data_IF_709557068229
#
_entry.id   IF_709557068229
#
_cell.length_a   1.000
_cell.length_b   1.000
_cell.length_c   1.000
_cell.angle_alpha   90.00
_cell.angle_beta   90.00
_cell.angle_gamma   90.00
#
_symmetry.space_group_name_H-M   'P 1'
#
loop_
_entity.id
_entity.type
_entity.pdbx_description
1 polymer ?
#
# COMPACT_ATOMS: atom_id res chain seq x y z
N UNK A 1 -13.15 -49.42 48.73
CA UNK A 1 -11.53 -49.01 48.31
C UNK A 1 -11.72 -48.19 46.77
N UNK A 2 -12.50 -48.29 45.80
CA UNK A 2 -12.11 -47.47 44.80
C UNK A 2 -12.27 -46.05 44.46
N UNK A 3 -12.69 -45.38 45.61
CA UNK A 3 -13.14 -43.78 45.11
C UNK A 3 -12.04 -43.02 45.92
N UNK A 4 -10.97 -43.85 46.29
CA UNK A 4 -9.87 -42.90 46.97
C UNK A 4 -8.87 -42.67 45.93
N UNK A 5 -8.82 -43.59 44.54
CA UNK A 5 -8.03 -43.27 43.70
C UNK A 5 -8.08 -42.62 43.05
N UNK A 6 -9.32 -42.00 42.46
CA UNK A 6 -10.04 -41.19 41.50
C UNK A 6 -9.49 -39.94 41.96
N UNK A 7 -9.17 -39.35 42.82
CA UNK A 7 -8.79 -38.27 43.76
C UNK A 7 -7.46 -37.65 43.36
N UNK A 8 -6.78 -38.84 43.70
CA UNK A 8 -5.62 -38.79 43.13
C UNK A 8 -4.77 -38.85 42.12
N UNK A 9 -5.23 -39.37 40.81
CA UNK A 9 -5.41 -39.25 39.25
C UNK A 9 -5.62 -37.68 38.89
N UNK A 10 -6.88 -37.33 39.78
CA UNK A 10 -7.04 -35.99 39.26
C UNK A 10 -5.71 -34.59 39.79
N UNK A 11 -5.72 -34.98 40.78
CA UNK A 11 -4.53 -34.08 41.38
C UNK A 11 -3.17 -33.97 40.16
N UNK A 12 -2.51 -35.18 39.66
CA UNK A 12 -1.51 -35.25 39.34
C UNK A 12 -1.55 -34.46 37.44
N UNK A 13 -2.68 -34.76 37.15
CA UNK A 13 -3.19 -33.96 35.94
C UNK A 13 -3.54 -32.44 35.91
N UNK A 14 -3.62 -31.64 37.19
CA UNK A 14 -3.72 -30.51 37.35
C UNK A 14 -2.55 -29.92 37.77
N UNK A 15 -1.95 -30.82 38.45
CA UNK A 15 0.06 -30.35 38.77
C UNK A 15 1.02 -30.09 37.56
N UNK A 16 0.48 -31.00 36.40
CA UNK A 16 1.52 -31.29 35.20
C UNK A 16 0.63 -30.22 33.77
N UNK A 17 -0.35 -29.84 34.31
CA UNK A 17 -0.46 -28.66 33.19
C UNK A 17 -0.50 -27.47 33.84
N UNK A 18 0.11 -27.10 34.78
CA UNK A 18 0.69 -26.35 35.42
C UNK A 18 1.96 -25.75 34.88
N UNK A 19 3.12 -26.61 34.56
CA UNK A 19 4.38 -26.84 34.54
C UNK A 19 4.48 -26.49 32.99
N UNK A 20 3.16 -26.91 32.16
CA UNK A 20 3.64 -26.67 30.72
C UNK A 20 3.52 -25.11 30.26
N UNK A 21 2.51 -24.64 31.19
CA UNK A 21 1.81 -22.96 31.03
C UNK A 21 3.37 -22.06 31.95
N UNK A 22 4.12 -22.57 33.04
CA UNK A 22 5.05 -21.61 33.17
C UNK A 22 5.93 -22.34 32.19
N UNK A 23 6.04 -23.16 31.48
CA UNK A 23 7.65 -23.41 30.33
C UNK A 23 7.21 -22.77 29.37
N UNK A 24 5.89 -22.17 28.98
CA UNK A 24 5.28 -21.65 27.67
C UNK A 24 5.63 -20.22 28.19
N UNK A 25 5.45 -19.47 29.04
CA UNK A 25 5.71 -17.97 29.61
C UNK A 25 7.25 -17.89 29.82
N UNK A 26 8.24 -18.95 30.00
CA UNK A 26 9.37 -19.15 30.19
C UNK A 26 10.29 -18.69 28.64
N UNK A 27 9.96 -19.69 27.97
CA UNK A 27 10.25 -19.70 26.56
C UNK A 27 9.70 -18.43 26.09
N UNK A 28 8.73 -17.87 26.18
CA UNK A 28 8.51 -16.42 25.51
C UNK A 28 8.97 -15.46 26.29
N UNK A 29 9.84 -15.60 27.33
CA UNK A 29 10.87 -14.47 27.67
C UNK A 29 12.08 -14.74 27.35
N UNK A 30 12.27 -15.71 27.13
CA UNK A 30 13.97 -16.45 26.41
C UNK A 30 14.19 -15.83 25.54
N UNK A 31 13.07 -15.62 24.53
CA UNK A 31 12.62 -15.50 23.05
C UNK A 31 12.66 -13.99 22.67
N UNK A 32 11.79 -13.01 23.79
CA UNK A 32 11.54 -12.26 24.17
C UNK A 32 13.33 -10.81 24.60
N UNK A 33 14.32 -11.48 25.36
CA UNK A 33 15.43 -11.43 25.52
C UNK A 33 16.10 -11.40 24.70
N UNK A 34 16.47 -12.39 23.82
CA UNK A 34 17.25 -12.56 22.73
C UNK A 34 16.60 -11.83 21.76
N UNK A 35 15.06 -11.78 21.40
CA UNK A 35 15.20 -10.51 20.44
C UNK A 35 15.02 -8.75 20.24
N UNK A 36 15.37 -8.58 21.88
CA UNK A 36 15.57 -7.54 22.56
C UNK A 36 17.00 -6.98 22.36
N UNK A 37 18.22 -8.06 22.17
CA UNK A 37 19.44 -7.88 22.30
C UNK A 37 20.03 -7.95 20.44
N UNK A 38 19.21 -9.08 19.81
CA UNK A 38 19.38 -8.42 18.47
C UNK A 38 18.85 -7.28 17.66
N UNK A 39 17.57 -6.92 18.71
CA UNK A 39 16.90 -5.29 17.60
C UNK A 39 18.04 -4.22 18.00
N UNK A 40 18.84 -4.46 19.85
CA UNK A 40 19.40 -3.26 20.00
C UNK A 40 20.60 -3.05 19.17
N UNK A 41 21.19 -4.34 18.47
CA UNK A 41 22.60 -4.18 17.64
C UNK A 41 22.00 -4.07 16.02
N UNK A 42 20.83 -4.18 15.81
CA UNK A 42 20.11 -4.11 14.59
C UNK A 42 19.52 -2.40 14.32
N UNK A 43 19.50 -1.74 15.56
CA UNK A 43 19.05 -0.28 15.38
C UNK A 43 20.11 0.15 15.34
N UNK A 44 21.59 -0.12 16.06
CA UNK A 44 22.59 0.86 15.94
C UNK A 44 22.98 0.59 13.86
N UNK A 45 23.29 -0.35 13.62
CA UNK A 45 23.58 -1.01 12.02
C UNK A 45 22.33 -0.11 11.37
N UNK A 46 21.19 0.25 11.50
CA UNK A 46 19.95 1.25 10.76
C UNK A 46 20.39 2.44 10.80
N UNK A 47 20.76 3.15 12.22
CA UNK A 47 21.09 4.45 12.18
C UNK A 47 22.40 4.77 11.29
N UNK A 48 23.14 3.86 11.53
CA UNK A 48 24.76 4.16 10.74
C UNK A 48 24.04 4.13 8.70
N UNK A 49 23.49 3.03 8.44
CA UNK A 49 22.76 2.56 7.02
C UNK A 49 22.25 3.92 6.40
N UNK A 50 21.06 4.33 7.61
CA UNK A 50 20.33 5.52 7.04
C UNK A 50 20.98 6.91 7.25
N UNK A 51 21.66 7.19 8.03
CA UNK A 51 22.57 8.61 7.70
C UNK A 51 23.57 8.17 6.86
N UNK A 52 24.42 7.01 6.21
CA UNK A 52 25.34 7.25 5.03
C UNK A 52 24.15 7.29 3.42
N UNK A 53 22.74 7.05 3.66
CA UNK A 53 21.79 7.31 2.85
C UNK A 53 21.78 8.54 2.73
N UNK A 54 20.82 9.38 3.93
CA UNK A 54 20.76 11.03 3.94
C UNK A 54 21.54 11.77 3.96
N UNK A 55 22.72 11.78 4.77
CA UNK A 55 23.79 12.46 4.69
C UNK A 55 25.11 12.08 4.08
N UNK A 56 25.73 11.66 3.10
CA UNK A 56 26.89 11.40 2.75
C UNK A 56 28.32 12.89 2.90
N UNK A 57 28.74 11.72 4.22
CA UNK A 57 30.47 12.82 4.43
C UNK A 57 31.23 13.06 3.87
N UNK A 58 31.78 13.83 3.19
CA UNK A 58 32.88 14.16 2.17
C UNK A 58 33.96 13.50 3.08
N UNK A 59 34.92 12.16 1.66
CA UNK A 59 35.47 11.58 2.03
C UNK A 59 36.99 12.73 2.55
N UNK A 60 37.57 12.34 4.00
CA UNK A 60 38.92 13.23 4.39
C UNK A 60 40.25 12.73 3.27
N UNK A 61 40.79 13.53 2.41
CA UNK A 61 42.06 14.18 2.33
C UNK A 61 42.09 15.33 1.88
N UNK A 62 42.28 16.32 2.71
CA UNK A 62 43.11 17.49 2.46
C UNK A 62 44.86 17.39 1.79
N UNK A 63 45.29 18.78 1.06
CA UNK A 63 45.48 20.08 1.79
C UNK A 63 45.13 21.40 0.87
N UNK A 64 45.14 21.83 1.90
CA UNK A 64 44.69 23.39 1.59
C UNK A 64 46.12 24.34 0.56
N UNK A 65 45.47 25.62 0.23
CA UNK A 65 46.11 26.96 0.91
C UNK A 65 44.79 28.07 0.75
N UNK A 66 44.45 28.25 2.36
CA UNK A 66 44.87 29.36 2.61
C UNK A 66 44.19 30.96 2.58
N UNK A 67 43.73 31.63 3.54
CA UNK A 67 43.26 33.06 3.65
C UNK A 67 42.82 34.06 2.37
N UNK A 68 41.31 35.03 2.95
CA UNK A 68 41.57 35.85 4.12
C UNK A 68 40.33 36.19 4.08
N UNK A 69 40.35 37.21 5.28
CA UNK A 69 39.21 37.61 6.46
C UNK A 69 39.12 39.26 6.27
N UNK A 70 37.54 39.05 7.05
CA UNK A 70 38.03 41.07 7.10
C UNK A 70 36.45 42.11 6.37
N UNK A 71 35.74 42.53 6.61
CA UNK A 71 35.05 43.17 7.92
C UNK A 71 33.80 43.84 7.21
N UNK A 72 32.71 44.46 8.59
CA UNK A 72 31.49 44.55 8.09
C UNK A 72 31.30 45.96 8.18
N UNK A 73 30.05 46.85 7.97
CA UNK A 73 29.47 48.20 8.64
C UNK A 73 28.22 48.12 7.93
N UNK A 74 27.54 49.36 9.19
CA UNK A 74 26.33 48.62 9.65
C UNK A 74 25.48 50.76 8.62
N UNK A 75 24.40 51.01 8.67
CA UNK A 75 23.50 51.74 8.91
C UNK A 75 22.11 52.14 8.15
N UNK A 76 21.19 52.33 9.47
CA UNK A 76 19.92 52.50 9.35
C UNK A 76 19.86 53.90 10.23
N UNK A 77 18.39 54.51 10.18
CA UNK A 77 17.40 55.09 9.71
C UNK A 77 16.93 56.82 9.43
N UNK A 78 15.51 57.52 9.70
CA UNK A 78 14.71 57.38 9.59
C UNK A 78 14.41 58.99 8.65
N UNK A 79 13.07 59.16 9.06
CA UNK A 79 11.57 58.81 9.21
C UNK A 79 10.31 59.72 8.61
N UNK A 80 9.28 59.14 9.07
CA UNK A 80 7.75 59.54 8.96
C UNK A 80 6.84 59.89 7.94
N UNK A 81 5.78 59.59 7.62
CA UNK A 81 4.53 59.80 8.77
C UNK A 81 3.18 59.30 8.23
N UNK A 82 2.55 59.63 9.41
CA UNK A 82 0.99 59.22 9.99
C UNK A 82 -0.27 59.30 8.88
N UNK A 83 -1.35 58.34 9.05
CA UNK A 83 -2.97 58.38 8.54
C UNK A 83 -3.83 59.64 8.23
N UNK A 84 -4.96 59.36 8.03
CA UNK A 84 -6.21 58.77 8.50
C UNK A 84 -7.27 58.69 7.23
N UNK A 85 -8.27 57.90 7.92
CA UNK A 85 -9.50 57.49 7.35
C UNK A 85 -10.50 57.99 6.40
N UNK A 86 -11.32 57.90 5.47
CA UNK A 86 -13.14 58.58 5.62
C UNK A 86 -14.02 57.26 4.88
N UNK A 87 -14.70 56.82 5.84
CA UNK A 87 -15.68 56.44 5.07
C UNK A 87 -17.17 57.10 4.65
N UNK A 88 -17.62 56.53 3.05
CA UNK A 88 -18.50 56.86 2.29
C UNK A 88 -19.08 55.49 2.07
N UNK A 89 -20.47 55.40 2.52
CA UNK A 89 -21.88 54.53 2.12
C UNK A 89 -22.02 55.03 1.00
N UNK A 90 -22.20 54.80 -0.08
CA UNK A 90 -23.10 55.27 -1.53
C UNK A 90 -23.57 53.54 -2.22
N UNK A 91 -24.89 53.69 -2.82
CA UNK A 91 -25.44 52.50 -3.17
C UNK A 91 -25.45 51.71 -4.35
N UNK A 92 -25.58 51.02 -4.78
CA UNK A 92 -25.41 50.08 -5.92
C UNK A 92 -25.99 50.66 -7.14
N UNK A 93 -25.23 50.59 -8.15
CA UNK A 93 -25.75 50.41 -10.01
C UNK A 93 -24.91 49.47 -10.52
N UNK A 94 -25.23 48.26 -11.14
CA UNK A 94 -25.02 46.93 -11.28
C UNK A 94 -25.18 47.89 -13.48
N UNK A 95 -23.66 47.63 -13.22
CA UNK A 95 -23.53 47.43 -15.05
C UNK A 95 -22.22 46.54 -14.91
N UNK A 96 -22.53 45.23 -14.51
CA UNK A 96 -20.79 44.38 -14.86
C UNK A 96 -21.41 43.63 -15.98
N UNK A 97 -21.20 43.97 -17.38
CA UNK A 97 -20.96 43.42 -18.29
C UNK A 97 -20.38 42.08 -17.96
N UNK A 98 -20.47 40.73 -18.31
CA UNK A 98 -20.18 39.57 -18.64
C UNK A 98 -18.70 39.50 -19.36
N UNK A 99 -18.08 39.81 -18.55
CA UNK A 99 -16.64 39.22 -19.18
C UNK A 99 -15.94 38.36 -18.24
N UNK A 100 -16.40 36.92 -18.18
CA UNK A 100 -16.62 35.98 -17.23
C UNK A 100 -15.97 34.72 -17.59
N UNK A 101 -16.08 34.41 -19.27
CA UNK A 101 -15.49 33.43 -20.13
C UNK A 101 -13.96 33.40 -20.52
N UNK A 102 -13.79 34.71 -20.66
CA UNK A 102 -11.83 34.91 -20.99
C UNK A 102 -11.03 35.02 -19.57
N UNK A 103 -11.69 34.93 -18.48
CA UNK A 103 -10.56 35.27 -17.07
C UNK A 103 -10.64 33.39 -16.51
N UNK A 104 -11.87 32.96 -16.46
CA UNK A 104 -12.08 31.79 -16.52
C UNK A 104 -11.18 30.65 -16.79
N UNK A 105 -11.39 30.34 -18.64
CA UNK A 105 -10.41 29.60 -18.92
C UNK A 105 -9.07 30.29 -19.21
N UNK A 106 -8.99 31.33 -18.65
CA UNK A 106 -7.17 31.54 -18.50
C UNK A 106 -6.96 30.90 -16.81
N UNK A 107 -7.59 31.06 -16.13
CA UNK A 107 -7.41 30.67 -14.24
C UNK A 107 -7.66 29.31 -14.66
N UNK A 108 -8.40 28.32 -15.25
CA UNK A 108 -8.42 26.58 -15.22
C UNK A 108 -6.65 26.51 -16.06
N UNK A 109 -6.12 27.30 -16.85
CA UNK A 109 -5.23 26.37 -17.84
C UNK A 109 -4.00 27.27 -16.44
N UNK A 110 -4.35 28.11 -15.84
CA UNK A 110 -2.99 28.26 -14.78
C UNK A 110 -3.04 27.64 -13.72
N UNK A 111 -4.25 26.77 -13.26
CA UNK A 111 -4.31 25.74 -12.20
C UNK A 111 -3.85 24.48 -12.20
N UNK A 112 -3.84 24.43 -13.44
CA UNK A 112 -2.74 23.01 -14.41
C UNK A 112 -1.77 23.14 -14.09
N UNK A 113 -1.48 24.26 -14.50
CA UNK A 113 0.41 24.57 -14.34
C UNK A 113 1.26 24.72 -13.12
N UNK A 114 0.03 25.94 -12.49
CA UNK A 114 0.87 25.36 -10.88
C UNK A 114 1.17 24.61 -9.48
N UNK A 115 2.49 24.92 -9.73
CA UNK A 115 3.18 24.73 -8.78
C UNK A 115 2.72 24.43 -7.03
N UNK A 116 2.47 23.68 -6.60
CA UNK A 116 1.70 23.52 -4.87
C UNK A 116 3.40 22.95 -4.44
N UNK A 117 2.88 22.35 -3.55
CA UNK A 117 3.33 21.85 -2.35
C UNK A 117 3.46 20.84 -1.53
N UNK A 118 4.25 20.36 -0.95
CA UNK A 118 4.28 19.54 0.00
C UNK A 118 3.41 19.68 1.56
N UNK A 119 2.77 19.00 2.17
CA UNK A 119 2.39 19.09 3.74
C UNK A 119 1.99 17.90 4.17
N UNK A 120 2.63 17.64 5.33
CA UNK A 120 2.22 16.15 6.44
C UNK A 120 1.38 16.71 6.87
N UNK A 121 -0.24 16.27 6.84
CA UNK A 121 -1.22 15.85 7.82
C UNK A 121 -0.73 15.11 8.79
N UNK A 122 -1.67 15.09 9.73
CA UNK A 122 -2.32 14.23 10.55
C UNK A 122 -3.37 13.17 10.53
N UNK A 123 -2.83 12.32 10.23
CA UNK A 123 -3.69 11.27 9.90
C UNK A 123 -3.55 9.97 10.98
N UNK A 124 -3.32 9.35 12.19
CA UNK A 124 -3.16 8.18 12.75
C UNK A 124 -4.77 7.37 12.37
N UNK A 125 -4.49 5.90 11.51
CA UNK A 125 -5.74 5.35 11.60
C UNK A 125 -5.29 4.53 12.84
N UNK A 126 -4.89 4.39 13.71
CA UNK A 126 -4.77 4.56 14.80
C UNK A 126 -5.08 4.43 16.46
N UNK A 127 -6.61 4.45 16.48
CA UNK A 127 -7.04 4.85 17.70
C UNK A 127 -6.32 4.07 19.00
N UNK A 128 -5.97 2.89 18.67
CA UNK A 128 -5.53 2.23 19.70
C UNK A 128 -4.13 1.32 19.48
N UNK A 129 -3.27 1.58 18.98
CA UNK A 129 -1.99 0.45 18.82
C UNK A 129 -1.66 0.01 20.01
N UNK A 130 -1.28 -1.63 19.86
CA UNK A 130 -1.45 -2.27 20.77
C UNK A 130 0.56 -2.13 21.40
N UNK A 131 0.71 -2.72 22.20
CA UNK A 131 2.27 -2.05 23.14
C UNK A 131 3.19 -2.85 22.03
N UNK A 132 3.44 -3.88 21.23
CA UNK A 132 3.65 -4.17 20.45
C UNK A 132 4.17 -3.30 19.25
N UNK A 133 2.62 -2.54 18.55
CA UNK A 133 3.29 -1.68 17.80
C UNK A 133 3.56 -0.36 18.13
N UNK A 134 3.20 -0.20 19.50
CA UNK A 134 3.55 1.00 19.77
C UNK A 134 5.46 1.46 19.46
N UNK A 135 5.87 -0.20 19.59
CA UNK A 135 7.37 -0.17 20.35
C UNK A 135 8.10 0.31 19.00
N UNK A 136 7.49 -0.39 17.79
CA UNK A 136 8.02 -0.42 16.02
C UNK A 136 7.58 0.91 15.64
N UNK A 137 6.68 2.05 15.98
CA UNK A 137 6.25 2.97 15.74
C UNK A 137 7.43 3.94 15.42
N UNK A 138 8.02 4.11 16.03
CA UNK A 138 9.66 4.89 15.61
C UNK A 138 10.33 4.67 15.01
N UNK A 139 10.57 3.09 14.36
CA UNK A 139 11.58 2.81 13.63
C UNK A 139 10.54 2.51 11.93
N UNK A 140 9.18 2.46 12.21
CA UNK A 140 8.61 2.57 10.79
C UNK A 140 8.14 3.98 10.33
N UNK A 141 8.31 4.99 11.25
CA UNK A 141 8.12 6.49 11.24
C UNK A 141 9.64 6.50 10.52
N UNK A 142 10.53 6.19 11.12
CA UNK A 142 11.72 6.63 9.84
C UNK A 142 11.62 6.15 8.62
N UNK A 143 11.12 4.77 8.44
CA UNK A 143 11.23 4.21 6.90
C UNK A 143 9.81 5.09 6.55
N UNK A 144 9.30 5.36 6.77
CA UNK A 144 8.26 6.25 6.20
C UNK A 144 8.82 8.10 4.96
N UNK A 145 9.53 8.11 6.87
CA UNK A 145 9.81 9.29 5.99
C UNK A 145 11.02 9.57 5.17
N UNK A 146 12.02 8.73 5.61
CA UNK A 146 12.97 8.62 4.29
C UNK A 146 12.10 8.32 2.66
N UNK A 147 10.93 6.95 3.04
CA UNK A 147 9.92 7.30 1.66
C UNK A 147 10.01 8.65 1.22
N UNK A 148 9.11 9.34 2.25
CA UNK A 148 8.57 10.68 1.92
C UNK A 148 9.79 11.53 1.21
N UNK A 149 10.56 11.56 1.70
CA UNK A 149 12.01 12.45 1.22
C UNK A 149 12.68 12.00 -0.17
N UNK A 150 12.26 10.82 -0.48
CA UNK A 150 12.64 9.83 -1.99
C UNK A 150 11.76 10.78 -2.68
N UNK A 151 10.25 10.19 -2.40
CA UNK A 151 9.54 11.34 -3.27
C UNK A 151 9.28 12.38 -3.37
N UNK A 152 9.48 13.31 -2.42
CA UNK A 152 9.56 15.20 -2.71
C UNK A 152 11.01 15.30 -2.80
N UNK A 153 12.40 14.38 -3.08
CA UNK A 153 13.19 14.70 -3.69
C UNK A 153 13.40 15.22 -5.42
N UNK A 154 12.10 14.28 -6.15
CA UNK A 154 12.22 13.58 -6.72
C UNK A 154 10.57 14.72 -7.70
N UNK A 155 9.89 14.82 -6.90
CA UNK A 155 8.70 15.67 -7.16
C UNK A 155 8.43 16.86 -6.13
N UNK A 156 9.85 17.90 -6.16
CA UNK A 156 9.83 18.99 -5.23
C UNK A 156 8.48 19.94 -4.81
N UNK A 157 8.15 20.16 -6.25
CA UNK A 157 6.60 21.01 -6.53
C UNK A 157 5.52 20.56 -7.22
N UNK A 158 5.05 19.82 -7.06
CA UNK A 158 3.72 18.98 -7.91
C UNK A 158 2.92 19.99 -8.51
N UNK A 159 3.16 19.84 -10.17
CA UNK A 159 2.47 20.37 -10.97
C UNK A 159 0.87 20.37 -10.87
N UNK A 160 -0.13 21.15 -10.89
CA UNK A 160 -1.12 21.23 -11.16
C UNK A 160 -2.13 20.73 -9.61
N UNK A 161 -1.25 20.61 -8.38
CA UNK A 161 -1.62 20.14 -7.09
C UNK A 161 -1.09 20.75 -6.29
N UNK A 162 -1.61 20.56 -5.11
CA UNK A 162 -1.07 20.63 -3.97
C UNK A 162 -1.03 19.29 -3.08
N UNK A 163 -0.07 18.76 -2.72
CA UNK A 163 0.30 17.27 -1.91
C UNK A 163 0.49 17.42 -0.76
N UNK A 164 -0.70 16.07 0.07
CA UNK A 164 -0.92 16.33 1.86
C UNK A 164 -0.57 14.50 1.78
N UNK A 165 0.85 14.79 2.83
CA UNK A 165 1.24 12.97 2.91
C UNK A 165 0.70 12.62 4.01
N UNK A 166 0.91 11.35 4.19
CA UNK A 166 0.44 10.86 5.62
C UNK A 166 1.17 9.41 5.85
N UNK A 167 1.28 8.77 7.00
CA UNK A 167 1.87 7.63 7.73
C UNK A 167 0.93 7.27 8.07
N UNK A 168 0.54 5.87 7.43
CA UNK A 168 -0.62 4.91 7.77
C UNK A 168 -0.02 3.59 8.44
N UNK A 169 -0.12 3.47 9.58
CA UNK A 169 0.08 1.77 9.96
C UNK A 169 -1.03 1.57 9.96
N UNK A 170 -0.71 0.03 9.53
CA UNK A 170 -1.62 -1.05 9.07
C UNK A 170 -1.43 -2.46 9.86
N UNK A 171 -3.20 -2.47 10.82
CA UNK A 171 -3.24 -4.02 11.39
C UNK A 171 -3.71 -5.01 10.87
N UNK A 172 -4.70 -5.25 10.21
CA UNK A 172 -5.19 -6.42 10.14
C UNK A 172 -6.49 -6.34 9.23
N UNK A 173 -7.12 -5.27 8.75
CA UNK A 173 -8.17 -5.77 8.56
C UNK A 173 -8.21 -6.05 6.87
N UNK A 174 -7.62 -6.16 5.95
CA UNK A 174 -6.95 -6.50 4.57
C UNK A 174 -5.94 -7.34 4.72
N UNK A 175 -5.29 -7.90 5.84
CA UNK A 175 -4.15 -8.15 5.56
C UNK A 175 -3.90 -9.99 4.62
N UNK A 176 -5.09 -9.78 3.39
CA UNK A 176 -5.04 -11.08 3.03
C UNK A 176 -3.68 -11.51 1.95
N UNK A 177 -2.83 -10.47 1.54
CA UNK A 177 -1.87 -10.55 1.29
C UNK A 177 -0.77 -10.40 1.91
N UNK A 178 -0.33 -10.56 3.26
CA UNK A 178 1.11 -10.60 3.62
C UNK A 178 1.78 -12.04 3.81
N UNK A 179 2.83 -12.76 3.37
CA UNK A 179 3.91 -13.30 3.36
C UNK A 179 3.78 -14.19 5.00
N UNK A 180 3.62 -13.25 5.87
CA UNK A 180 3.94 -13.59 7.72
C UNK A 180 2.72 -13.03 7.87
N UNK A 181 1.72 -13.55 8.71
CA UNK A 181 0.89 -12.27 9.37
C UNK A 181 1.67 -11.66 10.60
N UNK A 182 2.99 -12.32 11.42
CA UNK A 182 3.66 -11.18 12.33
C UNK A 182 4.29 -10.21 11.58
N UNK A 183 4.59 -9.93 10.10
CA UNK A 183 5.02 -9.36 9.44
C UNK A 183 4.34 -7.57 9.98
N UNK A 184 5.01 -6.22 10.20
CA UNK A 184 4.27 -5.36 10.35
C UNK A 184 4.16 -4.45 9.09
N UNK A 185 3.19 -4.68 8.49
CA UNK A 185 2.84 -3.10 7.34
C UNK A 185 2.29 -2.21 7.30
N UNK A 186 2.63 -1.21 6.92
CA UNK A 186 2.94 0.28 7.29
C UNK A 186 2.65 0.77 5.83
N UNK A 187 2.14 2.09 5.37
CA UNK A 187 2.36 2.79 4.13
C UNK A 187 2.44 4.59 4.27
N UNK A 188 3.24 4.60 3.53
CA UNK A 188 3.42 5.96 3.08
C UNK A 188 1.61 6.53 1.91
N UNK A 189 0.82 7.45 2.34
CA UNK A 189 -0.04 8.11 1.17
C UNK A 189 0.09 9.25 0.69
N UNK A 190 0.34 9.65 -0.31
CA UNK A 190 0.31 10.97 -0.97
C UNK A 190 -1.23 11.07 -1.76
N UNK A 191 -1.77 11.88 -1.39
CA UNK A 191 -2.80 12.56 -1.59
C UNK A 191 -2.77 14.04 -2.59
N UNK A 192 -2.78 14.13 -4.04
CA UNK A 192 -2.64 15.20 -5.30
C UNK A 192 -3.80 15.70 -4.72
N UNK A 193 -3.97 16.88 -4.59
CA UNK A 193 -5.66 17.83 -4.46
C UNK A 193 -4.78 18.74 -5.49
N UNK A 194 -6.22 18.40 -6.29
CA UNK A 194 -5.75 19.40 -7.45
C UNK A 194 -6.02 20.91 -7.74
N UNK A 195 -5.44 21.83 -8.21
CA UNK A 195 -6.06 23.45 -8.35
C UNK A 195 -7.16 23.15 -9.05
N UNK A 196 -7.70 23.99 -8.73
CA UNK A 196 -9.47 24.57 -9.17
C UNK A 196 -9.48 25.93 -9.58
N UNK A 197 -9.67 26.52 -10.83
CA UNK A 197 -10.76 27.41 -10.31
C UNK A 197 -12.22 28.27 -9.57
N UNK A 198 -12.07 28.68 -8.77
CA UNK A 198 -12.93 29.31 -7.64
C UNK A 198 -12.99 30.60 -8.12
N UNK A 199 -14.39 31.42 -8.86
CA UNK A 199 -13.91 32.88 -8.76
C UNK A 199 -12.82 33.56 -9.05
N UNK A 200 -12.32 32.81 -9.97
CA UNK A 200 -11.25 33.68 -10.70
C UNK A 200 -9.53 32.95 -10.22
N UNK A 201 -9.72 32.46 -9.01
CA UNK A 201 -8.70 31.98 -8.52
C UNK A 201 -8.50 30.93 -8.41
N UNK A 202 -7.12 30.33 -8.48
CA UNK A 202 -6.71 28.83 -8.59
C UNK A 202 -6.53 28.61 -6.98
N UNK A 203 -6.70 27.60 -6.45
CA UNK A 203 -7.10 27.03 -4.82
C UNK A 203 -6.98 25.41 -4.94
N UNK A 204 -6.42 25.08 -4.30
CA UNK A 204 -6.57 23.56 -3.78
C UNK A 204 -7.94 23.02 -3.90
N UNK A 205 -8.42 21.86 -4.25
CA UNK A 205 -9.53 21.52 -4.40
C UNK A 205 -9.59 20.06 -3.32
N UNK A 206 -10.87 20.20 -2.19
CA UNK A 206 -10.49 18.96 -0.85
C UNK A 206 -11.02 17.49 -1.35
N UNK A 207 -10.89 17.36 -2.42
CA UNK A 207 -11.25 15.83 -3.21
C UNK A 207 -10.15 15.88 -3.87
N UNK A 208 -9.17 14.73 -3.90
CA UNK A 208 -8.18 14.02 -4.38
C UNK A 208 -8.33 13.34 -5.81
N UNK A 209 -8.24 13.47 -6.97
CA UNK A 209 -8.42 12.51 -8.00
C UNK A 209 -7.09 11.64 -8.09
N UNK A 210 -6.06 12.10 -7.41
CA UNK A 210 -4.41 11.31 -8.02
C UNK A 210 -4.12 10.57 -6.83
N UNK A 211 -3.57 9.43 -6.42
CA UNK A 211 -2.80 9.09 -5.37
C UNK A 211 -1.60 8.19 -5.38
N UNK A 212 -0.76 8.56 -4.35
CA UNK A 212 0.30 7.33 -3.92
C UNK A 212 0.36 7.01 -3.40
N UNK A 213 0.45 5.42 -3.25
CA UNK A 213 0.59 4.50 -2.27
C UNK A 213 1.90 3.32 -2.39
N UNK A 214 2.78 4.28 -0.91
CA UNK A 214 4.26 2.71 -1.00
C UNK A 214 4.05 2.09 0.30
N UNK A 215 3.27 1.04 -0.27
CA UNK A 215 2.82 -0.17 1.21
C UNK A 215 4.31 -0.82 1.48
N UNK A 216 4.88 -1.00 2.56
CA UNK A 216 5.84 -1.55 3.32
C UNK A 216 5.59 -3.06 3.27
N UNK A 217 5.45 -4.03 3.39
CA UNK A 217 5.34 -5.43 3.78
C UNK A 217 3.99 -5.54 3.53
N UNK A 218 3.37 -5.46 2.43
CA UNK A 218 1.71 -5.69 1.84
C UNK A 218 1.93 -5.28 1.04
N UNK A 219 0.89 -6.04 0.12
CA UNK A 219 0.51 -5.78 -1.17
C UNK A 219 -0.75 -4.91 -1.37
N UNK A 220 -0.83 -4.49 -2.08
CA UNK A 220 -2.30 -3.70 -2.56
C UNK A 220 -3.38 -4.19 -1.72
N UNK A 221 -4.29 -3.60 -0.09
CA UNK A 221 -5.69 -4.23 -0.36
C UNK A 221 -6.52 -4.73 -1.75
N UNK A 222 -6.64 -5.72 -1.66
CA UNK A 222 -7.98 -5.74 -2.30
C UNK A 222 -9.08 -5.07 -1.77
N UNK A 223 -9.31 -3.59 -2.05
CA UNK A 223 -10.59 -3.24 -1.80
C UNK A 223 -11.80 -3.99 -2.62
N UNK A 224 -11.68 -4.96 -3.36
CA UNK A 224 -12.79 -6.44 -4.09
C UNK A 224 -13.34 -6.93 -2.83
N UNK A 225 -14.13 -6.94 -2.54
CA UNK A 225 -15.55 -7.51 -1.66
C UNK A 225 -15.47 -8.94 -1.65
N UNK A 226 -15.47 -9.13 -3.36
CA UNK A 226 -15.48 -10.49 -3.85
C UNK A 226 -14.47 -11.36 -3.68
N UNK A 227 -13.42 -11.16 -3.47
CA UNK A 227 -11.95 -11.97 -3.88
C UNK A 227 -11.62 -11.99 -1.70
N UNK A 228 -11.97 -11.37 -1.04
CA UNK A 228 -12.18 -11.27 0.23
C UNK A 228 -13.17 -12.12 0.77
N UNK A 229 -13.96 -12.97 -0.15
CA UNK A 229 -14.73 -14.07 0.38
C UNK A 229 -13.79 -15.39 0.26
N UNK A 230 -13.15 -15.32 -0.81
CA UNK A 230 -11.81 -16.77 -0.76
C UNK A 230 -11.66 -16.49 0.76
N UNK A 231 -10.87 -15.06 0.95
CA UNK A 231 -9.98 -15.13 1.72
C UNK A 231 -10.57 -15.35 3.02
N UNK A 232 -11.87 -15.28 3.50
CA UNK A 232 -12.81 -15.26 4.63
C UNK A 232 -12.91 -16.39 4.57
N UNK A 233 -13.39 -17.31 3.81
CA UNK A 233 -13.58 -18.70 3.90
C UNK A 233 -12.71 -19.89 4.36
N UNK A 234 -11.37 -19.34 3.45
CA UNK A 234 -10.42 -20.33 3.13
C UNK A 234 -8.90 -19.95 4.38
N UNK A 235 -8.47 -18.82 4.21
CA UNK A 235 -7.74 -17.97 5.15
C UNK A 235 -6.17 -18.47 4.31
N UNK A 236 -6.43 -18.32 2.53
CA UNK A 236 -5.64 -19.20 1.70
C UNK A 236 -5.05 -17.93 1.48
N UNK A 237 -5.37 -17.06 1.44
CA UNK A 237 -4.73 -15.45 1.14
C UNK A 237 -4.43 -15.11 -0.80
N UNK A 238 -5.58 -15.41 -1.42
CA UNK A 238 -5.06 -15.44 -2.66
C UNK A 238 -5.61 -14.11 -3.09
N UNK A 239 -4.78 -13.40 -3.90
CA UNK A 239 -4.90 -12.39 -4.61
C UNK A 239 -4.80 -12.17 -5.81
N UNK A 240 -5.39 -11.09 -6.47
CA UNK A 240 -4.70 -11.35 -8.17
C UNK A 240 -3.97 -10.11 -8.80
N UNK A 241 -2.94 -10.38 -9.30
CA UNK A 241 -2.14 -9.29 -10.01
C UNK A 241 -2.68 -9.36 -11.14
N UNK A 242 -2.27 -7.55 -12.03
CA UNK A 242 -2.69 -7.34 -13.34
C UNK A 242 -1.33 -8.30 -14.20
N UNK A 243 -1.61 -7.54 -15.31
CA UNK A 243 -0.42 -8.19 -16.69
C UNK A 243 0.72 -7.57 -15.87
N UNK A 244 1.48 -8.51 -15.55
CA UNK A 244 3.05 -8.03 -15.81
C UNK A 244 3.36 -7.38 -17.23
N UNK A 245 3.93 -6.16 -17.66
CA UNK A 245 4.37 -5.40 -18.72
C UNK A 245 5.92 -5.06 -19.00
N UNK A 246 6.43 -5.78 -18.09
CA UNK A 246 8.29 -5.18 -18.53
C UNK A 246 8.60 -4.71 -16.96
N UNK A 247 9.51 -3.95 -17.21
CA UNK A 247 10.19 -3.48 -15.67
C UNK A 247 10.14 -2.08 -16.01
N UNK A 248 10.40 -1.65 -14.44
CA UNK A 248 10.66 -0.06 -14.07
C UNK A 248 11.26 -0.28 -12.78
N UNK A 249 12.52 0.59 -12.97
CA UNK A 249 13.64 0.37 -12.13
C UNK A 249 15.18 -0.76 -12.26
N UNK A 250 13.95 -1.62 -12.63
CA UNK A 250 14.58 -2.94 -12.77
C UNK A 250 13.33 -3.92 -11.91
N UNK A 251 12.37 -3.76 -11.68
CA UNK A 251 11.63 -4.13 -10.69
C UNK A 251 10.37 -4.45 -11.85
N UNK A 252 9.57 -6.01 -11.46
CA UNK A 252 7.83 -6.11 -11.99
C UNK A 252 7.18 -4.65 -11.93
N UNK A 253 6.79 -4.66 -13.56
CA UNK A 253 5.67 -3.39 -13.27
C UNK A 253 4.54 -3.95 -14.28
N UNK A 254 3.35 -3.86 -13.45
CA UNK A 254 1.94 -5.06 -13.64
C UNK A 254 1.14 -3.67 -13.96
N UNK A 255 0.34 -3.68 -15.37
CA UNK A 255 -0.91 -2.91 -15.77
C UNK A 255 -1.95 -3.07 -14.53
N UNK A 256 -2.48 -1.95 -14.87
CA UNK A 256 -3.89 -1.60 -13.57
C UNK A 256 -4.94 -2.58 -13.75
N UNK A 257 -5.08 -3.22 -12.40
CA UNK A 257 -6.06 -3.70 -11.90
C UNK A 257 -6.88 -3.05 -11.24
N UNK A 258 -8.43 -2.77 -12.02
CA UNK A 258 -9.42 -1.77 -11.24
C UNK A 258 -9.39 -1.93 -9.72
N UNK A 259 -9.21 -1.26 -9.02
CA UNK A 259 -9.69 -1.48 -7.33
C UNK A 259 -10.71 -1.35 -7.30
N UNK A 260 -11.05 -2.07 -6.46
CA UNK A 260 -12.80 -1.78 -5.95
C UNK A 260 -13.10 -0.44 -5.56
N UNK A 261 -12.08 0.65 -4.80
CA UNK A 261 -12.77 1.69 -4.50
C UNK A 261 -13.66 2.26 -5.52
N UNK A 262 -13.39 2.42 -6.63
CA UNK A 262 -13.80 3.38 -7.46
C UNK A 262 -14.01 2.52 -9.10
N UNK A 263 -15.01 1.36 -9.61
CA UNK A 263 -14.39 1.25 -10.85
C UNK A 263 -14.97 2.31 -12.14
N UNK A 264 -13.96 3.20 -11.60
CA UNK A 264 -14.32 4.55 -12.96
C UNK A 264 -13.35 4.21 -13.74
N UNK A 265 -13.92 4.14 -15.13
CA UNK A 265 -13.28 3.42 -16.40
C UNK A 265 -11.84 4.38 -16.58
N UNK A 266 -12.36 6.26 -16.04
CA UNK A 266 -11.00 6.90 -16.42
C UNK A 266 -10.01 7.05 -15.51
N UNK A 267 -9.97 6.18 -14.12
CA UNK A 267 -8.36 5.92 -13.02
C UNK A 267 -7.82 4.90 -13.49
N UNK A 268 -7.00 4.80 -13.86
CA UNK A 268 -5.26 3.65 -14.10
C UNK A 268 -4.56 3.68 -12.91
N UNK A 269 -4.20 2.17 -12.71
CA UNK A 269 -3.54 2.33 -11.67
C UNK A 269 -2.25 1.53 -12.02
N UNK A 270 -1.03 1.98 -11.50
CA UNK A 270 0.22 1.33 -12.38
C UNK A 270 0.89 0.87 -10.74
N UNK A 271 1.18 -0.30 -10.60
CA UNK A 271 2.25 -1.22 -9.62
C UNK A 271 3.16 -1.49 -9.94
N UNK A 272 4.37 -1.51 -9.14
CA UNK A 272 6.00 -1.94 -9.37
C UNK A 272 5.95 -2.59 -8.33
N UNK A 273 6.52 -3.77 -7.94
CA UNK A 273 6.97 -4.48 -7.13
C UNK A 273 8.48 -4.34 -6.65
N UNK A 274 8.79 -3.72 -5.50
CA UNK A 274 10.22 -3.57 -5.25
C UNK A 274 10.62 -4.75 -3.86
N UNK A 275 11.53 -5.66 -4.36
CA UNK A 275 11.57 -6.99 -4.49
C UNK A 275 13.08 -7.48 -3.92
N UNK A 276 13.65 -8.32 -3.32
CA UNK A 276 15.00 -8.85 -3.01
C UNK A 276 15.33 -9.68 -4.38
N UNK A 277 16.19 -9.48 -4.76
CA UNK A 277 16.74 -10.33 -6.01
C UNK A 277 16.68 -11.65 -5.79
N UNK A 278 16.37 -12.19 -6.98
CA UNK A 278 15.84 -14.06 -7.20
C UNK A 278 14.61 -14.49 -6.70
N UNK A 279 13.76 -13.33 -5.89
CA UNK A 279 13.20 -14.37 -5.26
C UNK A 279 11.45 -13.18 -4.77
N UNK A 280 10.49 -14.05 -5.44
CA UNK A 280 9.06 -12.93 -5.55
C UNK A 280 8.55 -13.12 -4.06
N UNK A 281 8.22 -12.12 -3.47
CA UNK A 281 7.23 -12.26 -1.98
C UNK A 281 5.70 -13.15 -2.31
N UNK A 282 4.97 -14.05 -3.64
CA UNK A 282 4.04 -14.82 -3.90
C UNK A 282 4.26 -15.68 -4.81
N UNK A 283 3.78 -16.91 -5.18
CA UNK A 283 3.82 -17.84 -6.09
C UNK A 283 2.03 -18.06 -6.29
N UNK A 284 2.49 -18.64 -8.35
CA UNK A 284 1.13 -18.63 -8.45
C UNK A 284 0.45 -19.57 -7.78
N UNK A 285 -0.96 -19.61 -7.81
CA UNK A 285 -1.84 -20.23 -7.69
C UNK A 285 -2.06 -21.35 -9.23
N UNK A 286 -2.49 -22.66 -8.94
CA UNK A 286 -2.33 -23.26 -10.33
C UNK A 286 -4.27 -23.35 -10.55
N UNK A 287 -4.49 -23.63 -11.83
CA UNK A 287 -5.77 -23.97 -12.26
C UNK A 287 -6.34 -24.92 -11.26
N UNK A 288 -5.82 -25.83 -11.07
CA UNK A 288 -6.95 -26.90 -10.34
C UNK A 288 -6.70 -26.49 -8.20
N UNK A 289 -5.65 -26.09 -7.80
CA UNK A 289 -5.59 -24.84 -6.87
C UNK A 289 -6.72 -24.38 -6.30
N UNK A 290 -7.49 -23.44 -7.61
CA UNK A 290 -8.32 -22.59 -7.53
C UNK A 290 -9.98 -23.61 -7.59
N UNK A 291 -9.82 -24.48 -8.78
CA UNK A 291 -11.20 -25.19 -8.54
C UNK A 291 -11.31 -26.40 -7.92
N UNK A 292 -10.34 -27.07 -6.72
CA UNK A 292 -9.99 -27.78 -5.46
C UNK A 292 -10.63 -26.14 -4.56
N UNK A 293 -10.41 -24.99 -4.38
CA UNK A 293 -10.97 -24.15 -3.55
C UNK A 293 -12.42 -23.71 -3.64
N UNK A 294 -12.75 -23.75 -5.18
CA UNK A 294 -14.65 -23.82 -5.62
C UNK A 294 -15.03 -24.96 -5.08
N UNK A 295 -14.72 -26.44 -4.97
CA UNK A 295 -15.29 -27.23 -4.74
C UNK A 295 -15.10 -27.77 -3.35
N UNK A 296 -14.20 -27.45 -2.19
CA UNK A 296 -14.53 -26.81 -1.28
C UNK A 296 -15.64 -25.99 -0.52
N UNK A 297 -15.78 -24.80 -1.06
CA UNK A 297 -16.55 -23.76 -1.11
C UNK A 297 -17.90 -24.11 -0.99
N UNK A 298 -18.21 -24.70 -2.33
CA UNK A 298 -19.69 -26.13 -2.62
C UNK A 298 -20.15 -27.11 -1.46
N UNK A 299 -19.04 -27.87 -0.94
CA UNK A 299 -19.42 -28.66 0.36
C UNK A 299 -19.74 -27.54 1.64
N UNK A 300 -18.91 -26.33 1.70
CA UNK A 300 -19.42 -26.11 3.03
C UNK A 300 -21.07 -24.80 2.55
N UNK A 301 -21.48 -24.95 1.18
CA UNK A 301 -22.57 -24.62 0.92
C UNK A 301 -23.56 -25.66 1.60
N UNK A 302 -23.66 -26.85 1.29
CA UNK A 302 -24.35 -27.72 0.57
C UNK A 302 -24.44 -28.34 2.32
N UNK A 303 -23.52 -28.23 2.63
CA UNK A 303 -23.36 -28.17 4.50
C UNK A 303 -24.12 -27.50 5.07
N UNK A 304 -24.79 -26.47 4.68
CA UNK A 304 -25.11 -25.38 5.38
C UNK A 304 -24.48 -24.55 6.04
N UNK A 305 -23.13 -24.80 5.92
CA UNK A 305 -22.52 -24.02 6.71
C UNK A 305 -22.16 -22.21 6.23
N UNK A 306 -22.54 -21.99 4.78
CA UNK A 306 -22.39 -20.99 4.09
C UNK A 306 -23.33 -21.08 3.58
N UNK A 307 -23.72 -19.66 2.49
CA UNK A 307 -25.47 -19.70 2.05
C UNK A 307 -24.72 -19.29 0.97
N UNK A 308 -25.34 -19.58 -0.34
CA UNK A 308 -25.06 -19.10 -1.59
C UNK A 308 -26.55 -18.78 -1.87
N UNK A 309 -26.41 -17.67 -2.62
CA UNK A 309 -27.86 -16.95 -3.54
C UNK A 309 -28.17 -17.71 -4.88
N UNK A 310 -26.93 -18.70 -5.33
CA UNK A 310 -26.90 -19.39 -6.69
C UNK A 310 -27.73 -20.80 -6.91
N UNK A 311 -28.12 -21.09 -7.91
CA UNK A 311 -28.61 -22.80 -7.86
C UNK A 311 -27.22 -24.01 -7.26
N UNK A 312 -27.05 -24.68 -6.28
CA UNK A 312 -26.03 -25.65 -6.02
C UNK A 312 -25.51 -26.24 -6.91
N UNK A 313 -27.24 -26.82 -7.65
CA UNK A 313 -26.59 -28.04 -8.55
C UNK A 313 -26.34 -27.59 -9.84
N UNK A 314 -26.47 -26.57 -10.23
CA UNK A 314 -26.13 -25.60 -11.33
C UNK A 314 -24.08 -25.26 -11.12
N UNK A 315 -23.83 -24.83 -9.97
CA UNK A 315 -22.71 -24.71 -9.53
C UNK A 315 -21.90 -26.38 -9.68
N UNK A 316 -22.18 -26.92 -9.19
CA UNK A 316 -21.77 -28.08 -8.68
C UNK A 316 -21.54 -28.83 -10.15
N UNK A 317 -22.10 -28.78 -11.43
CA UNK A 317 -21.84 -29.15 -12.34
C UNK A 317 -20.79 -28.07 -13.74
N UNK A 318 -21.20 -27.40 -13.43
CA UNK A 318 -20.12 -25.95 -13.83
C UNK A 318 -19.04 -26.31 -13.23
N UNK A 319 -18.97 -26.89 -12.66
CA UNK A 319 -17.26 -27.30 -11.58
C UNK A 319 -16.48 -28.48 -11.75
N UNK A 320 -17.99 -29.27 -12.30
CA UNK A 320 -17.10 -30.60 -13.17
C UNK A 320 -16.88 -30.62 -14.33
N UNK A 321 -17.77 -29.36 -14.83
CA UNK A 321 -16.89 -29.18 -16.37
C UNK A 321 -15.31 -28.57 -16.32
N UNK A 322 -16.01 -28.05 -15.59
CA UNK A 322 -14.28 -26.89 -15.69
C UNK A 322 -13.14 -27.79 -15.16
N UNK A 323 -13.47 -28.75 -14.22
CA UNK A 323 -12.31 -29.60 -14.04
C UNK A 323 -12.17 -30.74 -15.06
N UNK A 324 -13.04 -31.16 -15.78
CA UNK A 324 -13.05 -32.09 -17.45
C UNK A 324 -12.32 -31.30 -18.51
N UNK A 325 -12.81 -29.58 -18.48
CA UNK A 325 -12.11 -29.02 -19.27
C UNK A 325 -10.59 -28.71 -19.21
N UNK A 326 -10.15 -28.89 -17.83
CA UNK A 326 -8.83 -27.94 -17.64
C UNK A 326 -7.68 -29.38 -17.31
N UNK A 327 -7.97 -30.10 -17.28
CA UNK A 327 -7.73 -32.05 -16.38
C UNK A 327 -6.34 -31.69 -17.22
N UNK A 328 -5.82 -31.65 -18.77
CA UNK A 328 -3.95 -31.58 -19.07
C UNK A 328 -3.60 -29.86 -18.70
N UNK A 329 -4.62 -29.32 -18.07
CA UNK A 329 -3.45 -27.54 -17.39
C UNK A 329 -4.18 -27.30 -16.48
N UNK A 330 -4.25 -28.92 -15.34
CA UNK A 330 -4.20 -28.27 -13.93
C UNK A 330 -3.41 -28.06 -13.14
N UNK A 331 -2.04 -27.61 -13.56
CA UNK A 331 -0.68 -27.43 -12.90
C UNK A 331 -0.33 -26.43 -13.36
N UNK A 332 -1.37 -25.38 -14.53
CA UNK A 332 -0.94 -24.58 -15.23
C UNK A 332 -1.08 -23.07 -14.24
N UNK A 333 -0.64 -21.90 -14.20
CA UNK A 333 -1.18 -20.97 -13.77
C UNK A 333 -2.68 -20.24 -13.64
N UNK A 334 -3.27 -19.97 -12.83
CA UNK A 334 -4.82 -19.53 -12.48
C UNK A 334 -4.91 -18.43 -13.37
N UNK A 335 -4.98 -17.75 -14.42
CA UNK A 335 -5.04 -16.83 -14.94
C UNK A 335 -6.62 -16.39 -15.44
N UNK A 336 -7.30 -15.48 -14.91
CA UNK A 336 -8.85 -15.26 -14.45
C UNK A 336 -9.25 -14.47 -15.70
N UNK A 337 -10.36 -13.85 -16.28
CA UNK A 337 -10.67 -13.25 -17.18
C UNK A 337 -11.43 -11.89 -15.72
N UNK A 338 -12.09 -11.84 -15.04
CA UNK A 338 -12.07 -10.96 -14.50
C UNK A 338 -10.84 -10.37 -13.18
N UNK A 339 -10.69 -9.44 -12.71
CA UNK A 339 -9.77 -8.80 -11.68
C UNK A 339 -9.82 -9.28 -10.24
N UNK A 340 -11.53 -10.30 -10.42
CA UNK A 340 -11.85 -10.79 -9.26
C UNK A 340 -12.88 -11.70 -9.23
N UNK A 341 -12.25 -13.10 -8.75
CA UNK A 341 -12.93 -14.28 -8.10
C UNK A 341 -14.35 -14.37 -7.59
N UNK A 342 -15.48 -14.39 -7.52
CA UNK A 342 -16.30 -15.02 -6.80
C UNK A 342 -16.68 -15.64 -7.12
N UNK A 343 -17.20 -17.15 -5.65
CA UNK A 343 -17.86 -18.54 -6.10
C UNK A 343 -18.89 -18.70 -6.53
N UNK A 344 -19.67 -17.32 -6.36
CA UNK A 344 -21.23 -17.62 -7.33
C UNK A 344 -21.03 -17.06 -8.45
N UNK A 345 -20.05 -16.57 -9.32
CA UNK A 345 -19.46 -16.55 -10.72
C UNK A 345 -20.36 -18.49 -11.17
N UNK A 346 -20.02 -19.28 -10.77
CA UNK A 346 -20.01 -20.79 -10.95
C UNK A 346 -21.62 -20.97 -11.30
N UNK A 347 -22.46 -20.33 -10.67
CA UNK A 347 -23.59 -20.18 -11.02
C UNK A 347 -24.24 -19.27 -12.45
N UNK A 348 -23.11 -18.22 -12.91
CA UNK A 348 -23.86 -17.87 -13.78
C UNK A 348 -23.16 -17.96 -14.91
N UNK A 349 -24.06 -17.97 -16.19
CA UNK A 349 -23.67 -18.15 -17.46
C UNK A 349 -24.23 -19.83 -18.09
N UNK A 350 -23.87 -19.54 -19.58
CA UNK A 350 -24.09 -21.22 -20.63
C UNK A 350 -22.78 -22.20 -20.04
N UNK A 351 -23.13 -22.85 -19.88
CA UNK A 351 -22.27 -24.39 -19.20
C UNK A 351 -21.19 -24.55 -20.30
N UNK A 352 -21.18 -24.15 -21.42
CA UNK A 352 -20.40 -24.68 -22.79
C UNK A 352 -19.62 -23.70 -23.58
N UNK A 353 -19.90 -22.58 -22.77
CA UNK A 353 -18.63 -20.72 -22.83
C UNK A 353 -18.10 -20.85 -21.41
N UNK A 354 -18.21 -21.69 -20.40
CA UNK A 354 -17.92 -21.38 -19.11
C UNK A 354 -16.27 -21.46 -18.92
N UNK A 355 -15.11 -21.40 -19.79
CA UNK A 355 -14.36 -21.08 -19.43
C UNK A 355 -13.92 -20.09 -18.69
N UNK A 356 -13.26 -20.19 -17.37
CA UNK A 356 -13.02 -18.98 -16.59
C UNK A 356 -11.60 -18.90 -16.52
N UNK A 357 -10.60 -19.21 -17.52
CA UNK A 357 -9.49 -19.01 -17.30
C UNK A 357 -8.84 -18.74 -18.63
N UNK A 358 -8.05 -17.80 -18.60
CA UNK A 358 -8.00 -17.14 -20.18
C UNK A 358 -6.20 -17.27 -19.92
N UNK A 359 -5.84 -16.59 -21.28
CA UNK A 359 -4.43 -16.06 -20.77
C UNK A 359 -3.72 -15.23 -20.07
N UNK A 360 -2.20 -15.12 -20.35
CA UNK A 360 -1.45 -13.80 -19.56
C UNK A 360 -1.83 -12.48 -20.16
N UNK A 361 -2.26 -12.56 -21.17
CA UNK A 361 -2.47 -11.25 -22.12
C UNK A 361 -3.93 -10.87 -21.98
N UNK A 362 -4.95 -11.89 -21.99
CA UNK A 362 -6.30 -11.57 -21.56
C UNK A 362 -6.84 -11.45 -20.34
N UNK A 363 -6.28 -11.17 -18.94
CA UNK A 363 -6.39 -11.85 -17.89
C UNK A 363 -5.68 -11.35 -16.53
N UNK A 364 -6.04 -11.64 -15.56
CA UNK A 364 -5.15 -11.15 -14.27
C UNK A 364 -4.60 -12.81 -13.20
N UNK A 365 -3.35 -12.82 -13.36
CA UNK A 365 -3.03 -14.19 -12.74
C UNK A 365 -3.56 -14.24 -10.89
N UNK A 366 -3.64 -15.23 -10.26
CA UNK A 366 -4.04 -15.35 -9.26
C UNK A 366 -2.51 -15.73 -8.59
N UNK A 367 -2.11 -15.19 -7.09
CA UNK A 367 -1.49 -15.90 -6.78
C UNK A 367 -1.66 -15.66 -5.13
N UNK A 368 -0.77 -16.31 -4.43
CA UNK A 368 -0.90 -16.25 -2.90
C UNK A 368 0.30 -16.01 -1.96
N UNK A 369 0.92 -15.32 -1.25
CA UNK A 369 1.67 -15.44 -0.66
C UNK A 369 2.87 -16.50 -0.76
N UNK A 370 4.39 -15.73 -0.85
CA UNK A 370 5.18 -17.05 -0.66
C UNK A 370 6.03 -16.83 1.10
N UNK A 371 4.98 -18.01 1.68
CA UNK A 371 5.93 -17.48 3.11
C UNK A 371 7.68 -17.61 3.75
N UNK A 372 7.73 -18.76 2.70
CA UNK A 372 9.53 -18.58 2.45
C UNK A 372 9.99 -17.63 2.10
N UNK A 373 9.41 -16.07 1.62
CA UNK A 373 10.24 -14.98 1.00
C UNK A 373 10.17 -14.41 2.60
N UNK A 374 9.59 -14.49 3.93
CA UNK A 374 10.18 -13.60 5.09
C UNK A 374 11.46 -14.30 5.34
N UNK A 375 12.51 -12.80 5.77
CA UNK A 375 13.65 -13.16 6.12
C UNK A 375 13.49 -13.12 7.61
N UNK A 376 13.29 -14.58 8.63
CA UNK A 376 13.23 -14.72 9.57
C UNK A 376 13.94 -14.13 10.96
N UNK A 377 15.06 -13.76 10.50
CA UNK A 377 16.25 -13.46 11.17
C UNK A 377 16.55 -11.70 11.18
N UNK A 378 15.52 -10.93 10.73
CA UNK A 378 15.10 -9.34 10.87
C UNK A 378 14.36 -9.06 11.46
N UNK A 379 14.11 -8.13 12.25
CA UNK A 379 12.71 -7.54 13.03
C UNK A 379 11.76 -7.39 11.89
N UNK A 380 10.39 -7.98 12.50
CA UNK A 380 9.33 -7.90 11.09
C UNK A 380 8.83 -6.75 10.80
N UNK A 381 9.30 -5.44 11.77
CA UNK A 381 9.04 -4.38 11.37
C UNK A 381 9.95 -3.77 9.59
N UNK A 382 10.80 -4.19 9.78
CA UNK A 382 12.09 -3.73 8.58
C UNK A 382 11.02 -4.34 6.91
N UNK A 383 11.53 -3.61 6.38
CA UNK A 383 11.08 -3.62 4.76
C UNK A 383 11.51 -5.19 4.37
N UNK A 384 10.68 -5.51 3.61
CA UNK A 384 11.04 -7.35 2.94
C UNK A 384 10.98 -6.71 1.52
N UNK A 385 9.59 -6.45 1.19
CA UNK A 385 9.39 -5.87 0.07
C UNK A 385 8.02 -4.38 0.00
N UNK A 386 8.26 -3.86 -1.00
CA UNK A 386 7.38 -2.55 -1.06
C UNK A 386 6.14 -2.85 -2.46
N UNK A 387 5.22 -2.49 -2.06
CA UNK A 387 4.16 -2.28 -3.39
C UNK A 387 4.09 -0.88 -3.21
N UNK A 388 4.71 -0.44 -4.80
CA UNK A 388 4.89 1.57 -4.98
C UNK A 388 3.14 0.88 -5.83
N UNK A 389 2.03 1.88 -5.73
CA UNK A 389 1.17 1.98 -6.35
C UNK A 389 0.26 3.48 -6.55
N UNK A 390 -0.02 4.04 -7.88
CA UNK A 390 -0.50 5.28 -8.06
C UNK A 390 -1.58 5.60 -9.02
N UNK A 391 -2.25 6.39 -9.30
CA UNK A 391 -3.56 6.52 -9.45
C UNK A 391 -2.97 7.36 -11.28
N UNK A 392 -3.72 7.02 -12.26
CA UNK A 392 -3.85 8.39 -13.43
C UNK A 392 -5.25 8.46 -13.99
N UNK A 393 -5.56 9.42 -13.44
CA UNK A 393 -6.85 10.29 -13.81
C UNK A 393 -6.66 10.72 -15.15
N UNK A 394 -7.58 9.85 -16.51
CA UNK A 394 -7.49 10.45 -17.25
C UNK A 394 -8.04 11.55 -17.88
N UNK A 395 -7.52 12.54 -18.72
CA UNK A 395 -7.58 14.08 -18.65
C UNK A 395 -7.58 15.08 -17.73
N UNK A 396 -6.64 14.50 -16.44
CA UNK A 396 -5.93 14.86 -15.13
C UNK A 396 -5.12 15.74 -15.41
N UNK A 397 -4.13 16.81 -15.33
CA UNK A 397 -3.35 16.90 -15.95
C UNK A 397 -2.39 16.64 -15.18
N UNK A 398 -2.58 16.96 -13.67
CA UNK A 398 -1.67 17.09 -12.25
C UNK A 398 -1.25 15.30 -12.05
N UNK A 399 -2.71 14.48 -12.86
CA UNK A 399 -1.71 12.85 -12.63
C UNK A 399 -1.32 12.33 -13.37
N UNK A 400 -1.27 13.34 -15.00
CA UNK A 400 -0.66 12.53 -15.72
C UNK A 400 1.23 13.03 -15.86
N UNK A 401 1.05 14.19 -14.91
CA UNK A 401 2.55 14.62 -14.25
C UNK A 401 3.22 13.36 -13.36
N UNK A 402 2.20 13.09 -12.22
CA UNK A 402 2.48 12.22 -11.76
C UNK A 402 2.81 11.01 -11.92
N UNK A 403 2.39 10.30 -12.72
CA UNK A 403 2.90 9.23 -13.94
C UNK A 403 4.07 9.45 -14.47
N UNK A 404 4.11 10.55 -15.05
CA UNK A 404 5.52 11.08 -15.77
C UNK A 404 5.99 11.00 -14.97
N UNK A 405 6.81 11.22 -13.55
CA UNK A 405 7.37 11.93 -12.67
C UNK A 405 8.03 10.20 -12.11
N UNK A 406 6.76 9.13 -11.56
CA UNK A 406 6.86 7.93 -11.52
C UNK A 406 7.49 6.71 -12.14
N UNK A 407 7.25 6.86 -13.59
CA UNK A 407 8.29 6.25 -15.20
C UNK A 407 9.22 6.80 -15.15
N UNK A 408 9.43 7.91 -15.22
CA UNK A 408 10.43 8.44 -16.07
C UNK A 408 12.10 9.15 -15.36
N UNK A 409 11.53 9.69 -13.77
CA UNK A 409 12.30 10.10 -12.84
C UNK A 409 12.61 9.33 -11.14
N UNK A 410 11.67 8.59 -11.40
CA UNK A 410 11.81 8.47 -9.84
C UNK A 410 12.62 6.85 -10.17
N UNK A 411 13.32 6.75 -8.56
CA UNK A 411 14.73 5.71 -8.66
C UNK A 411 14.06 4.27 -7.62
N UNK A 412 13.61 3.57 -8.31
CA UNK A 412 12.92 2.84 -7.37
C UNK A 412 14.26 1.53 -7.20
N UNK A 413 15.40 1.94 -7.24
CA UNK A 413 16.89 0.79 -6.50
C UNK A 413 16.73 1.73 -5.23
N UNK A 414 16.12 3.03 -5.42
CA UNK A 414 16.50 3.87 -3.74
C UNK A 414 15.74 3.11 -2.40
N UNK A 415 14.36 2.72 -3.06
CA UNK A 415 13.75 2.01 -2.30
C UNK A 415 13.99 0.78 -2.15
N UNK A 416 14.57 -0.13 -3.05
CA UNK A 416 15.16 -1.56 -2.96
C UNK A 416 16.50 -1.28 -2.23
N UNK A 417 17.20 -0.52 -1.66
CA UNK A 417 18.04 -0.36 -0.68
C UNK A 417 17.51 -0.39 0.44
N UNK A 418 16.21 0.34 0.75
CA UNK A 418 15.44 0.06 1.85
C UNK A 418 15.61 -1.20 2.38
N UNK A 419 15.48 -2.23 1.80
CA UNK A 419 14.76 -3.46 1.89
C UNK A 419 16.67 -4.73 2.49
N UNK A 420 17.66 -4.32 1.54
CA UNK A 420 18.70 -4.86 2.17
C UNK A 420 19.57 -4.17 3.30
#
# INVERSE_FOLDING_TARGET
MKKRFLFLFFGLFVALSSTAQILKKLGDRASRKIENAVNKKIDNAIDKTLDEITNPKPSEKSPKPKKEAETPAVKTPPPGDNKPVTKVKGKVESNVTFEQSGTQGNCEKQAEKRKGSWKQTKVYNYDHPTPNEKRFTPNMDKVMNAIADLVMEVDPAPVGSNVEWEKWFTRTGDSVSTPDPLLHTYQFVGQFLPFICKYGKAEPYGITDTWLFIRVNGFQRSEITLQNQINSVFGDKVFSLGKQVGTLGGYPYFKPAPTGIRKIPEVVYNSVLVHRSGKLPFIPVTRGELLNMCRKWLELVESGKLKSTENIALMRSNLDKLFNQNKSEIDKPAIIRKPEWDFNDLGTGDPDKQNIFTTIDDGYQLFRPDHSYVDQSVSKWRPQFMMVTWYKASGKPNSEELDKVMREQFDFKKLGAMIN
#
